data_IF_736714218710
#
_entry.id   IF_736714218710
#
_cell.length_a   1.000
_cell.length_b   1.000
_cell.length_c   1.000
_cell.angle_alpha   90.00
_cell.angle_beta   90.00
_cell.angle_gamma   90.00
#
_symmetry.space_group_name_H-M   'P 1'
#
loop_
_entity.id
_entity.type
_entity.pdbx_description
1 polymer ?
#
# COMPACT_ATOMS: atom_id res chain seq x y z
N UNK A 1 -2.34 21.10 -42.60
CA UNK A 1 -1.83 22.51 -42.16
C UNK A 1 -1.59 22.49 -40.67
N UNK A 2 0.08 22.61 -40.09
CA UNK A 2 0.50 24.00 -39.87
C UNK A 2 -0.20 25.02 -39.44
N UNK A 3 0.26 25.06 -38.13
CA UNK A 3 0.85 26.43 -37.62
C UNK A 3 0.79 27.96 -37.90
N UNK A 4 0.74 28.77 -37.05
CA UNK A 4 1.11 29.60 -35.71
C UNK A 4 0.82 29.86 -34.78
N UNK A 5 0.93 30.21 -33.34
CA UNK A 5 1.99 31.22 -33.10
C UNK A 5 2.37 30.94 -31.05
N UNK A 6 3.47 30.45 -30.31
CA UNK A 6 4.26 31.20 -29.80
C UNK A 6 3.87 32.42 -28.84
N UNK A 7 4.13 32.72 -27.61
CA UNK A 7 4.22 33.76 -27.44
C UNK A 7 5.75 33.73 -25.99
N UNK A 8 6.59 34.28 -25.78
CA UNK A 8 7.73 33.87 -24.77
C UNK A 8 7.98 35.39 -24.09
N UNK A 9 7.88 35.26 -22.81
CA UNK A 9 8.86 36.57 -21.82
C UNK A 9 8.38 36.36 -20.75
N UNK A 10 8.45 36.67 -19.06
CA UNK A 10 10.52 36.66 -18.83
C UNK A 10 10.40 36.85 -17.05
N UNK A 11 11.18 36.55 -16.45
CA UNK A 11 11.59 36.75 -14.98
C UNK A 11 10.66 36.42 -14.29
N UNK A 12 11.05 36.80 -13.00
CA UNK A 12 11.60 37.09 -11.98
C UNK A 12 12.29 35.81 -11.20
N UNK A 13 14.04 36.25 -10.42
CA UNK A 13 13.98 35.28 -9.66
C UNK A 13 13.68 36.04 -7.86
N UNK A 14 14.52 35.20 -6.84
CA UNK A 14 14.27 35.59 -5.70
C UNK A 14 12.77 35.20 -5.01
N UNK A 15 12.71 34.53 -3.20
CA UNK A 15 13.16 34.77 -2.67
C UNK A 15 14.07 33.81 -1.52
N UNK A 16 15.08 33.87 -1.25
CA UNK A 16 15.23 32.60 -0.03
C UNK A 16 14.97 33.88 1.02
N UNK A 17 14.42 32.62 1.75
CA UNK A 17 13.99 33.22 3.21
C UNK A 17 14.97 32.65 4.48
N UNK A 18 15.64 33.54 4.64
CA UNK A 18 16.44 33.21 5.80
C UNK A 18 15.80 33.41 7.55
N UNK A 19 15.39 32.52 8.18
CA UNK A 19 15.08 32.31 9.19
C UNK A 19 15.81 32.46 10.21
N UNK A 20 15.83 33.52 11.16
CA UNK A 20 17.13 34.41 11.98
C UNK A 20 16.37 34.50 13.03
N UNK A 21 15.65 33.87 13.88
CA UNK A 21 14.62 34.12 15.24
C UNK A 21 15.39 33.42 16.48
N UNK A 22 16.19 33.73 17.14
CA UNK A 22 16.82 33.27 18.29
C UNK A 22 16.39 34.28 19.37
N UNK A 23 15.62 33.88 20.33
CA UNK A 23 15.26 34.17 21.87
C UNK A 23 14.30 33.23 22.68
N UNK A 24 14.95 32.96 23.24
CA UNK A 24 14.69 31.41 24.79
C UNK A 24 13.40 31.91 25.14
N UNK A 25 13.10 30.67 25.70
CA UNK A 25 12.14 30.59 26.67
C UNK A 25 10.94 30.93 27.48
N UNK A 26 9.60 30.73 26.70
CA UNK A 26 8.55 30.68 27.98
C UNK A 26 8.07 28.81 27.53
N UNK A 27 7.32 28.31 28.36
CA UNK A 27 6.89 26.98 28.39
C UNK A 27 5.26 26.84 27.81
N UNK A 28 5.38 26.19 26.50
CA UNK A 28 3.90 26.08 25.88
C UNK A 28 4.33 25.51 24.15
N UNK A 29 4.42 24.36 24.08
CA UNK A 29 4.22 23.61 23.01
C UNK A 29 3.38 22.48 22.93
N UNK A 30 2.55 22.07 22.64
CA UNK A 30 1.34 21.03 22.48
C UNK A 30 2.16 20.25 21.43
N UNK A 31 2.99 19.31 21.23
CA UNK A 31 3.63 18.50 20.26
C UNK A 31 2.27 18.03 19.25
N UNK A 32 2.17 18.57 18.23
CA UNK A 32 0.90 18.27 17.37
C UNK A 32 1.73 16.82 16.63
N UNK A 33 1.88 15.33 17.62
CA UNK A 33 2.51 14.56 16.73
C UNK A 33 1.28 13.90 15.46
N UNK A 34 1.12 14.78 14.74
CA UNK A 34 1.07 14.33 13.27
C UNK A 34 1.32 12.54 12.92
N UNK A 35 0.12 11.64 13.08
CA UNK A 35 0.96 10.43 12.80
C UNK A 35 1.33 9.68 11.74
N UNK A 36 2.54 9.71 11.86
CA UNK A 36 3.55 9.56 10.44
C UNK A 36 2.93 8.51 10.41
N UNK A 37 2.05 8.31 8.74
CA UNK A 37 1.16 7.14 9.00
C UNK A 37 2.35 5.96 8.21
N UNK A 38 2.46 5.14 8.88
CA UNK A 38 2.90 3.89 8.37
C UNK A 38 2.67 3.05 6.95
N UNK A 39 4.07 3.75 6.45
CA UNK A 39 4.28 3.00 4.84
C UNK A 39 4.46 1.57 4.93
N UNK A 40 3.07 0.84 5.33
CA UNK A 40 3.11 -0.68 4.95
C UNK A 40 3.87 -1.28 3.39
N UNK A 41 4.55 -2.00 3.62
CA UNK A 41 5.29 -2.64 2.64
C UNK A 41 4.17 -3.76 2.36
N UNK A 42 3.67 -3.24 0.24
CA UNK A 42 2.96 -3.98 -0.20
C UNK A 42 3.57 -5.57 -1.04
N UNK A 43 3.20 -6.68 -0.32
CA UNK A 43 3.89 -7.06 -1.00
C UNK A 43 2.94 -8.17 -1.47
N UNK A 44 3.07 -8.39 -3.49
CA UNK A 44 2.87 -8.89 -4.34
C UNK A 44 3.13 -10.90 -4.31
N UNK A 45 1.72 -11.84 -4.72
CA UNK A 45 2.24 -12.79 -4.76
C UNK A 45 1.24 -13.73 -5.54
N UNK A 46 1.20 -15.03 -6.21
CA UNK A 46 0.38 -15.59 -6.73
C UNK A 46 0.43 -16.85 -6.25
N UNK A 47 -1.09 -17.53 -6.52
CA UNK A 47 -1.40 -18.91 -5.89
C UNK A 47 -3.31 -19.33 -6.03
N UNK A 48 -3.39 -20.82 -5.36
CA UNK A 48 -4.57 -21.24 -5.42
C UNK A 48 -5.73 -20.95 -4.20
N UNK A 49 -6.33 -20.62 -4.79
CA UNK A 49 -7.44 -20.02 -3.29
C UNK A 49 -8.06 -21.48 -3.11
N UNK A 50 -7.66 -22.38 -1.85
CA UNK A 50 -8.07 -23.86 -1.14
C UNK A 50 -9.54 -23.47 -0.56
N UNK A 51 -9.89 -22.43 0.27
CA UNK A 51 -10.95 -21.92 1.05
C UNK A 51 -11.16 -20.69 1.06
N UNK A 52 -12.56 -20.07 1.27
CA UNK A 52 -12.84 -19.09 1.71
C UNK A 52 -14.25 -19.26 2.94
N UNK A 53 -13.91 -18.13 3.86
CA UNK A 53 -14.38 -18.26 5.11
C UNK A 53 -14.63 -16.72 5.32
N UNK A 54 -15.97 -16.88 4.91
CA UNK A 54 -16.96 -15.59 4.96
C UNK A 54 -17.39 -15.08 6.49
N UNK A 55 -17.18 -16.08 7.59
CA UNK A 55 -17.39 -15.65 9.18
C UNK A 55 -16.34 -15.14 9.64
N UNK A 56 -14.74 -15.59 9.65
CA UNK A 56 -14.13 -15.12 10.12
C UNK A 56 -13.35 -14.39 9.07
N UNK A 57 -13.67 -13.79 8.20
CA UNK A 57 -12.94 -13.07 7.06
C UNK A 57 -12.10 -13.58 6.50
N UNK A 58 -11.43 -15.23 6.51
CA UNK A 58 -10.23 -15.76 6.09
C UNK A 58 -10.20 -16.11 4.49
N UNK A 59 -9.11 -16.06 4.12
CA UNK A 59 -8.87 -16.93 2.38
C UNK A 59 -7.94 -17.44 2.41
N UNK A 60 -8.33 -18.82 2.54
CA UNK A 60 -7.18 -19.62 2.80
C UNK A 60 -6.50 -19.93 1.28
N UNK A 61 -5.10 -19.64 0.85
CA UNK A 61 -4.67 -19.64 -0.11
C UNK A 61 -3.07 -20.40 -0.41
N UNK A 62 -3.12 -21.34 -0.97
CA UNK A 62 -1.59 -22.43 -1.47
C UNK A 62 -0.86 -21.00 -2.36
N UNK A 63 -0.17 -20.70 -1.79
CA UNK A 63 1.03 -19.30 -3.11
C UNK A 63 1.88 -20.37 -2.76
N UNK A 64 2.62 -19.39 -4.13
CA UNK A 64 3.54 -19.72 -5.13
C UNK A 64 5.15 -19.13 -3.82
N UNK A 65 6.16 -19.59 -3.86
CA UNK A 65 7.69 -18.66 -3.13
C UNK A 65 7.48 -16.97 -3.39
N UNK A 66 7.29 -16.46 -2.36
CA UNK A 66 7.30 -14.96 -2.13
C UNK A 66 8.35 -14.79 -1.68
N UNK A 67 9.54 -14.19 -2.71
CA UNK A 67 11.13 -13.97 -2.34
C UNK A 67 11.12 -12.81 -1.59
N UNK A 68 10.33 -11.92 -1.66
CA UNK A 68 10.24 -10.52 -1.37
C UNK A 68 10.62 -10.73 0.56
N UNK A 69 9.52 -11.84 0.82
CA UNK A 69 9.76 -11.66 2.41
C UNK A 69 9.93 -13.80 2.70
N UNK A 70 11.43 -14.01 2.02
CA UNK A 70 11.72 -15.40 1.86
C UNK A 70 10.72 -16.25 2.41
N UNK A 71 9.30 -16.54 1.77
CA UNK A 71 8.42 -17.54 1.95
C UNK A 71 8.75 -18.48 1.43
N UNK A 72 8.45 -19.94 1.67
CA UNK A 72 8.61 -20.89 0.14
C UNK A 72 7.01 -21.20 0.07
N UNK A 73 6.44 -21.60 -1.00
CA UNK A 73 5.10 -21.92 -1.07
C UNK A 73 4.69 -22.56 -0.15
N UNK A 74 3.71 -22.57 0.77
CA UNK A 74 2.97 -22.85 1.30
C UNK A 74 1.38 -22.66 1.24
N UNK A 75 0.70 -23.40 2.03
CA UNK A 75 -1.19 -22.72 2.27
C UNK A 75 -1.35 -21.68 3.68
N UNK A 76 -1.51 -20.59 3.28
CA UNK A 76 -1.47 -19.96 4.54
C UNK A 76 -3.38 -19.12 4.77
N UNK A 77 -3.48 -18.81 5.76
CA UNK A 77 -4.86 -17.62 6.03
C UNK A 77 -4.73 -16.20 5.83
N UNK A 78 -4.97 -15.79 4.71
CA UNK A 78 -5.28 -14.05 4.79
C UNK A 78 -6.05 -13.74 4.99
N UNK A 79 -6.18 -12.39 5.67
CA UNK A 79 -7.13 -11.43 6.18
C UNK A 79 -7.97 -10.57 5.04
N UNK A 80 -9.01 -11.06 4.81
CA UNK A 80 -9.97 -9.96 3.71
C UNK A 80 -10.52 -9.10 4.77
N UNK A 81 -10.00 -7.72 4.32
CA UNK A 81 -10.88 -6.44 4.89
C UNK A 81 -11.90 -5.49 4.39
N UNK A 82 -12.56 -4.89 4.88
CA UNK A 82 -13.78 -4.07 4.30
C UNK A 82 -13.07 -3.58 2.61
N UNK A 83 -11.99 -3.11 3.13
CA UNK A 83 -11.11 -2.35 2.22
C UNK A 83 -10.47 -3.33 0.83
N UNK A 84 -10.59 -4.69 1.33
CA UNK A 84 -9.56 -4.87 0.42
C UNK A 84 -10.61 -5.52 -1.30
N UNK A 85 -9.97 -5.18 -2.58
CA UNK A 85 -10.47 -5.48 -3.60
C UNK A 85 -10.17 -6.48 -3.89
N UNK A 86 -11.57 -7.35 -4.46
CA UNK A 86 -11.71 -8.76 -5.01
C UNK A 86 -12.80 -8.89 -6.39
N UNK A 87 -12.37 -9.91 -7.20
CA UNK A 87 -13.15 -10.25 -7.56
C UNK A 87 -14.53 -11.04 -7.54
N UNK A 88 -15.52 -11.74 -8.04
CA UNK A 88 -16.05 -12.92 -7.65
C UNK A 88 -15.18 -14.33 -7.62
N UNK A 89 -14.17 -14.58 -6.75
CA UNK A 89 -13.34 -15.43 -6.29
C UNK A 89 -14.15 -16.85 -5.48
N UNK A 90 -13.45 -17.86 -5.93
CA UNK A 90 -13.57 -19.22 -5.10
C UNK A 90 -13.14 -20.08 -4.87
N UNK A 91 -12.64 -20.98 -4.12
CA UNK A 91 -11.91 -22.53 -4.08
C UNK A 91 -11.84 -22.89 -5.72
N UNK A 92 -10.85 -22.97 -5.88
CA UNK A 92 -9.59 -23.87 -7.31
C UNK A 92 -10.07 -22.70 -7.97
N UNK A 93 -10.21 -21.43 -7.86
CA UNK A 93 -9.07 -20.37 -8.82
C UNK A 93 -7.87 -19.77 -8.93
N UNK A 94 -7.14 -19.71 -9.79
CA UNK A 94 -5.80 -19.06 -9.52
C UNK A 94 -5.93 -17.82 -9.62
N UNK A 95 -5.47 -16.97 -8.49
CA UNK A 95 -5.38 -15.45 -8.32
C UNK A 95 -3.76 -14.88 -8.18
N UNK A 96 -4.03 -13.52 -8.89
CA UNK A 96 -3.10 -13.01 -8.25
C UNK A 96 -3.40 -12.08 -7.10
N UNK A 97 -2.59 -11.42 -6.26
CA UNK A 97 -2.74 -10.96 -5.20
C UNK A 97 -1.87 -9.89 -4.23
N UNK A 98 -2.35 -9.01 -3.95
CA UNK A 98 -1.31 -8.18 -2.43
C UNK A 98 -1.47 -8.16 -1.40
N UNK A 99 -0.68 -8.33 -0.50
CA UNK A 99 -0.81 -7.89 0.79
C UNK A 99 -0.12 -7.00 1.91
N UNK A 100 -0.20 -6.75 2.69
CA UNK A 100 0.42 -5.60 4.04
C UNK A 100 0.84 -7.20 4.87
N UNK A 101 1.86 -6.62 5.88
CA UNK A 101 1.98 -7.52 7.03
C UNK A 101 1.36 -6.72 8.55
N UNK A 102 0.84 -6.91 8.99
CA UNK A 102 0.51 -6.14 10.50
C UNK A 102 0.44 -7.24 11.42
N UNK A 103 1.91 -7.25 11.76
CA UNK A 103 2.61 -8.17 13.04
C UNK A 103 2.30 -9.28 12.25
N UNK A 104 1.26 -10.40 12.70
CA UNK A 104 1.24 -11.86 12.69
C UNK A 104 0.18 -11.86 11.79
N UNK A 105 -0.28 -10.94 11.16
CA UNK A 105 -1.58 -10.76 10.29
C UNK A 105 -1.28 -10.14 8.75
N UNK A 106 -1.69 -11.27 7.63
CA UNK A 106 -1.25 -10.75 6.47
C UNK A 106 -2.64 -10.38 5.86
N UNK A 107 -2.55 -9.01 5.33
CA UNK A 107 -3.88 -8.42 5.24
C UNK A 107 -3.95 -8.34 3.91
N UNK A 108 -5.30 -8.83 3.41
CA UNK A 108 -4.82 -8.50 1.64
C UNK A 108 -5.73 -6.74 1.03
N UNK A 109 -4.93 -6.73 0.33
CA UNK A 109 -5.21 -4.65 -0.77
C UNK A 109 -6.59 -4.98 -1.60
N UNK A 110 -5.41 -6.27 -2.99
CA UNK A 110 -6.00 -6.65 -3.66
C UNK A 110 -6.30 -8.08 -4.21
N UNK A 111 -7.00 -8.59 -4.89
CA UNK A 111 -6.85 -10.02 -5.25
C UNK A 111 -7.79 -10.53 -6.36
N UNK A 112 -7.31 -10.66 -7.46
CA UNK A 112 -7.91 -11.12 -8.44
C UNK A 112 -7.73 -12.16 -9.27
N UNK A 113 -8.63 -12.99 -10.57
CA UNK A 113 -8.15 -14.33 -11.21
C UNK A 113 -7.15 -13.86 -12.43
N UNK A 114 -6.20 -14.86 -11.76
CA UNK A 114 -4.83 -14.81 -12.77
C UNK A 114 -5.43 -16.10 -13.88
N UNK A 115 -5.16 -15.44 -15.07
CA UNK A 115 -5.09 -16.67 -16.35
C UNK A 115 -4.06 -17.31 -16.25
#
# INVERSE_FOLDING_TARGET
>A
MNTTAKAVLFSFFSVVMFNAQANEHQHGEMMNMQPAAQQEDVISATGVIEAIDKESKKITIKHDPIPAVNWPAMTMRFTRVADTKADDIKPGDKVAFTFVQQGNISVLRDIHISK
#
